data_IF_623530412967
#
_entry.id   IF_623530412967
#
_cell.length_a   1.000
_cell.length_b   1.000
_cell.length_c   1.000
_cell.angle_alpha   90.00
_cell.angle_beta   90.00
_cell.angle_gamma   90.00
#
_symmetry.space_group_name_H-M   'P 1'
#
loop_
_entity.id
_entity.type
_entity.pdbx_description
1 polymer ?
#
# COMPACT_ATOMS: atom_id res chain seq x y z
N UNK A 1 25.33 -9.68 2.45
CA UNK A 1 24.37 -8.87 2.76
C UNK A 1 24.07 -8.32 4.07
N UNK A 2 24.87 -7.40 4.39
CA UNK A 2 24.85 -7.05 5.63
C UNK A 2 23.14 -6.14 5.78
N UNK A 3 22.42 -7.01 6.50
CA UNK A 3 20.66 -7.00 7.24
C UNK A 3 20.98 -6.04 8.60
N UNK A 4 21.20 -4.76 8.73
CA UNK A 4 21.51 -3.90 9.88
C UNK A 4 20.05 -4.29 10.68
N UNK A 5 20.16 -4.30 11.91
CA UNK A 5 19.13 -4.63 12.46
C UNK A 5 17.98 -4.31 12.92
N UNK A 6 18.48 -2.30 12.54
CA UNK A 6 17.42 -1.42 12.61
C UNK A 6 16.38 -1.71 11.01
N UNK A 7 16.85 -2.14 10.02
CA UNK A 7 16.13 -2.13 8.89
C UNK A 7 15.18 -3.99 8.85
N UNK A 8 15.96 -4.56 9.89
CA UNK A 8 15.04 -6.09 9.71
C UNK A 8 13.70 -5.87 11.19
N UNK A 9 14.74 -5.16 12.13
CA UNK A 9 13.38 -4.88 12.70
C UNK A 9 12.01 -3.60 12.16
N UNK A 10 12.09 -2.72 11.43
CA UNK A 10 11.17 -1.96 10.57
C UNK A 10 10.54 -2.47 10.04
N UNK A 11 11.34 -3.87 9.11
CA UNK A 11 10.38 -4.54 8.24
C UNK A 11 9.42 -5.91 9.04
N UNK A 12 9.69 -5.98 10.31
CA UNK A 12 9.26 -7.27 10.79
C UNK A 12 7.63 -6.26 12.01
N UNK A 13 8.24 -4.93 12.20
CA UNK A 13 6.34 -4.31 12.89
C UNK A 13 6.12 -3.85 11.48
N UNK A 14 6.52 -3.67 10.25
CA UNK A 14 5.39 -3.49 8.86
C UNK A 14 5.00 -4.85 8.73
N UNK A 15 5.75 -5.94 9.13
CA UNK A 15 4.54 -7.43 8.88
C UNK A 15 3.61 -7.48 9.97
N UNK A 16 3.90 -6.79 11.46
CA UNK A 16 3.03 -7.02 12.33
C UNK A 16 1.83 -6.39 11.89
N UNK A 17 1.88 -4.85 11.91
CA UNK A 17 1.02 -4.13 10.95
C UNK A 17 -0.07 -4.50 9.62
N UNK A 18 0.75 -5.01 9.05
CA UNK A 18 0.05 -6.11 7.58
C UNK A 18 -0.57 -7.22 8.64
N UNK A 19 -0.10 -7.82 9.03
CA UNK A 19 -1.00 -9.09 9.86
C UNK A 19 -2.49 -8.46 9.98
N UNK A 20 -2.44 -7.75 10.97
CA UNK A 20 -3.79 -6.77 11.52
C UNK A 20 -4.25 -6.15 10.17
N UNK A 21 -3.71 -5.72 8.74
CA UNK A 21 -4.76 -5.85 7.85
C UNK A 21 -5.13 -6.64 6.88
N UNK A 22 -4.32 -7.89 7.04
CA UNK A 22 -4.97 -9.30 6.47
C UNK A 22 -6.02 -10.05 7.51
N UNK A 23 -5.55 -9.66 8.89
CA UNK A 23 -6.68 -10.20 9.30
C UNK A 23 -8.10 -9.61 9.59
N UNK A 24 -8.08 -8.07 9.14
CA UNK A 24 -9.46 -7.57 9.27
C UNK A 24 -10.07 -7.52 8.01
N UNK A 25 -9.37 -7.95 7.03
CA UNK A 25 -10.08 -7.93 5.68
C UNK A 25 -9.79 -9.44 5.25
N UNK A 26 -9.67 -10.16 6.04
CA UNK A 26 -10.01 -11.69 6.29
C UNK A 26 -10.09 -12.67 4.79
N UNK A 27 -11.34 -11.82 3.90
CA UNK A 27 -11.90 -13.08 3.18
C UNK A 27 -12.33 -11.95 1.59
N UNK A 28 -11.61 -11.05 1.40
CA UNK A 28 -12.02 -10.30 0.11
C UNK A 28 -10.96 -9.36 -0.72
N UNK A 29 -9.69 -9.51 -0.18
CA UNK A 29 -8.34 -8.97 -0.77
C UNK A 29 -7.66 -9.89 -2.08
N UNK A 30 -7.13 -9.38 -3.35
CA UNK A 30 -6.39 -10.27 -3.70
C UNK A 30 -4.42 -9.71 -3.46
N UNK A 31 -4.00 -10.49 -3.78
CA UNK A 31 -2.97 -10.64 -3.64
C UNK A 31 -2.15 -9.28 -4.17
N UNK A 32 -2.85 -8.85 -5.37
CA UNK A 32 -1.96 -7.68 -5.95
C UNK A 32 -2.60 -6.11 -5.20
N UNK A 33 -3.88 -6.25 -4.58
CA UNK A 33 -4.15 -5.18 -3.62
C UNK A 33 -3.64 -4.82 -2.90
N UNK A 34 -3.05 -6.36 -2.22
CA UNK A 34 -2.42 -6.71 -0.70
C UNK A 34 -1.15 -5.80 -1.05
N UNK A 35 -0.52 -6.18 -1.91
CA UNK A 35 1.16 -5.92 -2.14
C UNK A 35 0.49 -4.20 -2.40
N UNK A 36 0.11 -3.28 -3.30
CA UNK A 36 -0.29 -2.27 -3.12
C UNK A 36 -0.19 -1.01 -2.02
N UNK A 37 -1.22 -2.17 -1.06
CA UNK A 37 -1.42 -1.51 0.20
C UNK A 37 -0.16 -1.64 0.90
N UNK A 38 0.44 -2.89 1.30
CA UNK A 38 2.28 -3.11 1.69
C UNK A 38 2.87 -1.60 1.52
N UNK A 39 2.61 -1.44 0.02
CA UNK A 39 3.67 -0.49 -0.32
C UNK A 39 2.79 0.85 -0.41
N UNK A 40 2.07 1.16 -0.05
CA UNK A 40 1.70 2.51 0.40
C UNK A 40 1.90 2.51 2.11
N UNK A 41 2.50 1.94 2.50
CA UNK A 41 2.23 1.93 4.02
C UNK A 41 3.68 1.73 4.24
N UNK A 42 4.50 1.73 3.16
CA UNK A 42 6.24 1.63 3.54
C UNK A 42 6.32 2.78 3.19
N UNK A 43 5.59 3.45 1.85
CA UNK A 43 6.02 4.86 1.46
C UNK A 43 4.93 5.78 2.26
N UNK A 44 4.79 5.76 3.75
CA UNK A 44 4.14 6.56 4.37
C UNK A 44 4.46 7.90 4.79
N UNK A 45 5.39 8.04 4.72
CA UNK A 45 6.28 9.53 4.70
C UNK A 45 5.43 10.06 4.09
N UNK A 46 5.90 9.60 2.36
CA UNK A 46 5.05 10.44 1.09
C UNK A 46 4.16 10.36 0.38
N UNK A 47 3.29 9.31 1.30
CA UNK A 47 1.75 9.56 0.83
C UNK A 47 1.46 10.28 1.92
N UNK A 48 1.69 10.81 2.81
CA UNK A 48 1.69 11.39 3.40
C UNK A 48 1.48 13.48 4.03
N UNK A 49 2.96 13.36 2.63
CA UNK A 49 2.93 14.47 1.71
C UNK A 49 1.86 14.71 1.12
N UNK A 50 1.09 13.78 0.20
CA UNK A 50 0.08 13.85 -1.17
C UNK A 50 -0.76 14.32 -0.73
N UNK A 51 -1.12 15.16 -1.73
CA UNK A 51 -2.92 16.07 -1.57
C UNK A 51 -3.67 14.75 -2.30
N UNK A 52 -4.84 14.29 -1.89
CA UNK A 52 -5.44 12.94 -2.39
C UNK A 52 -6.87 13.89 -2.91
N UNK A 53 -7.07 15.26 -2.75
CA UNK A 53 -7.46 16.10 -3.61
C UNK A 53 -7.41 16.39 -5.00
N UNK A 54 -5.51 16.52 -5.30
CA UNK A 54 -5.26 16.77 -6.31
C UNK A 54 -5.21 15.35 -7.16
N UNK A 55 -4.70 14.26 -6.15
CA UNK A 55 -4.73 13.08 -6.96
C UNK A 55 -6.24 12.43 -7.43
N UNK A 56 -7.25 12.52 -7.32
CA UNK A 56 -8.69 12.22 -7.03
C UNK A 56 -8.87 12.79 -8.28
N UNK A 57 -8.32 14.59 -8.34
CA UNK A 57 -8.67 15.52 -9.65
C UNK A 57 -8.21 14.56 -11.01
N UNK A 58 -6.51 14.28 -10.83
CA UNK A 58 -5.88 13.83 -11.49
C UNK A 58 -6.37 12.77 -12.25
N UNK A 59 -6.85 11.63 -11.12
CA UNK A 59 -7.68 10.60 -12.02
C UNK A 59 -8.83 10.82 -12.00
N UNK A 60 -9.73 11.41 -12.25
CA UNK A 60 -11.37 11.86 -12.77
C UNK A 60 -10.50 12.50 -14.22
N UNK A 61 -9.80 12.77 -14.48
CA UNK A 61 -9.22 13.67 -15.71
C UNK A 61 -8.75 12.40 -16.51
N UNK A 62 -8.50 11.03 -15.92
CA UNK A 62 -7.81 10.04 -16.98
C UNK A 62 -9.11 9.51 -17.68
N UNK A 63 -9.10 9.33 -18.82
CA UNK A 63 -10.00 8.67 -20.08
C UNK A 63 -10.57 7.30 -19.82
N UNK A 64 -9.39 6.65 -19.60
CA UNK A 64 -9.73 5.44 -19.32
C UNK A 64 -9.51 4.88 -17.95
N UNK A 65 -10.93 4.97 -17.05
CA UNK A 65 -10.96 4.46 -15.63
C UNK A 65 -11.60 3.21 -15.78
N UNK A 66 -11.56 2.39 -16.74
CA UNK A 66 -11.93 0.95 -16.68
C UNK A 66 -9.79 -0.36 -16.43
N UNK A 67 -10.32 -0.53 -15.32
CA UNK A 67 -9.10 -1.88 -15.34
C UNK A 67 -9.63 -2.94 -16.20
N UNK A 68 -9.66 -3.40 -16.97
CA UNK A 68 -9.86 -4.89 -17.80
C UNK A 68 -9.45 -5.81 -16.93
N UNK A 69 -10.79 -6.48 -16.42
CA UNK A 69 -10.27 -7.81 -15.75
C UNK A 69 -10.42 -8.58 -16.48
N UNK A 70 -9.36 -9.97 -16.33
CA UNK A 70 -9.13 -10.97 -17.08
C UNK A 70 -10.75 -11.87 -16.62
#
# INVERSE_FOLDING_TARGET
VLAIPISMASNERLFSKLKIVKNYLRTNMSDQRLFYLMLCAIEKDYRDELNLYDLAKYWAKMKDRRIELP
#
